data_IF_170315134564
#
_entry.id   IF_170315134564
#
_cell.length_a   1.000
_cell.length_b   1.000
_cell.length_c   1.000
_cell.angle_alpha   90.00
_cell.angle_beta   90.00
_cell.angle_gamma   90.00
#
_symmetry.space_group_name_H-M   'P 1'
#
loop_
_entity.id
_entity.type
_entity.pdbx_description
1 polymer ?
#
# COMPACT_ATOMS: atom_id res chain seq x y z
N UNK A 1 -58.56 2.66 -12.35
CA UNK A 1 -57.92 3.51 -11.84
C UNK A 1 -56.48 2.80 -11.30
N UNK A 2 -56.91 1.31 -10.33
CA UNK A 2 -55.85 0.51 -9.61
C UNK A 2 -54.52 0.23 -10.29
N UNK A 3 -55.45 -0.81 -11.84
CA UNK A 3 -54.69 -1.87 -12.60
C UNK A 3 -53.60 -0.86 -13.43
N UNK A 4 -54.01 0.60 -13.78
CA UNK A 4 -52.98 0.95 -13.94
C UNK A 4 -51.81 1.54 -13.46
N UNK A 5 -52.40 1.79 -11.90
CA UNK A 5 -51.41 2.02 -11.25
C UNK A 5 -50.17 1.04 -10.53
N UNK A 6 -50.54 -0.22 -11.22
CA UNK A 6 -49.90 -1.35 -10.80
C UNK A 6 -48.57 -1.43 -12.11
N UNK A 7 -49.54 -1.28 -13.61
CA UNK A 7 -48.35 -1.37 -14.61
C UNK A 7 -47.75 -0.30 -14.44
N UNK A 8 -47.96 0.95 -14.10
CA UNK A 8 -46.26 1.61 -13.81
C UNK A 8 -45.68 1.82 -12.93
N UNK A 9 -45.69 0.98 -12.00
CA UNK A 9 -44.75 0.05 -10.83
C UNK A 9 -43.89 -0.66 -11.48
N UNK A 10 -44.25 -1.40 -12.14
CA UNK A 10 -43.49 -2.28 -12.97
C UNK A 10 -42.55 -1.94 -14.10
N UNK A 11 -42.80 -1.27 -13.86
CA UNK A 11 -41.90 -0.15 -14.84
C UNK A 11 -40.29 0.45 -14.73
N UNK A 12 -40.74 0.78 -13.33
CA UNK A 12 -39.68 1.18 -12.54
C UNK A 12 -39.07 0.61 -11.77
N UNK A 13 -38.47 -0.51 -11.94
CA UNK A 13 -37.80 -1.79 -11.47
C UNK A 13 -36.27 -2.01 -12.11
N UNK A 14 -36.37 -1.45 -13.73
CA UNK A 14 -35.07 -1.86 -13.95
C UNK A 14 -33.83 -0.91 -13.76
N UNK A 15 -33.70 0.17 -13.04
CA UNK A 15 -32.93 1.36 -12.69
C UNK A 15 -32.12 1.09 -11.23
N UNK A 16 -31.60 -0.15 -10.83
CA UNK A 16 -30.99 -0.53 -9.91
C UNK A 16 -29.86 -0.92 -10.35
N UNK A 17 -28.66 -0.36 -10.81
CA UNK A 17 -27.80 -0.30 -11.70
C UNK A 17 -26.74 -0.20 -10.20
N UNK A 18 -26.11 -1.42 -9.75
CA UNK A 18 -24.93 -1.61 -8.79
C UNK A 18 -23.71 -0.55 -9.83
N UNK A 19 -23.49 0.46 -8.84
CA UNK A 19 -22.17 0.90 -9.14
C UNK A 19 -20.62 -0.09 -8.39
N UNK A 20 -20.44 -0.50 -9.78
CA UNK A 20 -19.22 -1.38 -10.03
C UNK A 20 -17.95 -1.06 -8.72
N UNK A 21 -18.07 0.60 -8.57
CA UNK A 21 -17.19 1.16 -7.87
C UNK A 21 -17.63 2.52 -7.54
N UNK A 22 -17.62 2.72 -5.86
CA UNK A 22 -17.83 3.60 -5.46
C UNK A 22 -16.17 4.94 -4.62
N UNK A 23 -16.37 5.95 -4.72
CA UNK A 23 -14.79 6.93 -3.98
C UNK A 23 -15.98 7.84 -3.00
N UNK A 24 -14.69 7.55 -1.68
CA UNK A 24 -14.99 8.36 -0.96
C UNK A 24 -14.23 9.57 -0.75
N UNK A 25 -14.84 10.37 -1.20
CA UNK A 25 -14.14 11.65 -1.16
C UNK A 25 -13.76 12.10 -0.41
N UNK A 26 -12.44 13.07 -0.19
CA UNK A 26 -11.90 13.31 0.88
C UNK A 26 -12.45 14.93 1.20
N UNK A 27 -12.96 15.14 2.78
CA UNK A 27 -13.92 16.30 3.10
C UNK A 27 -13.02 17.41 3.87
N UNK A 28 -11.44 17.07 3.75
CA UNK A 28 -10.13 18.41 4.19
C UNK A 28 -10.26 19.24 3.17
N UNK A 29 -10.84 20.68 3.63
CA UNK A 29 -10.59 21.84 3.11
C UNK A 29 -8.75 22.04 2.67
N UNK A 30 -8.11 21.43 3.05
CA UNK A 30 -6.84 21.71 2.76
C UNK A 30 -6.21 20.90 1.55
N UNK A 31 -6.96 20.05 1.24
CA UNK A 31 -6.95 19.10 0.02
C UNK A 31 -8.19 19.30 -1.29
N UNK A 32 -8.48 20.53 -1.19
CA UNK A 32 -9.93 20.79 -1.93
C UNK A 32 -8.56 21.23 -3.11
N UNK A 33 -8.21 20.81 -3.52
CA UNK A 33 -6.86 21.30 -5.07
C UNK A 33 -7.34 20.12 -5.58
N UNK A 34 -7.94 18.94 -5.27
CA UNK A 34 -7.40 17.61 -6.02
C UNK A 34 -9.06 17.52 -6.40
N UNK A 35 -9.62 17.23 -7.32
CA UNK A 35 -10.97 17.13 -7.74
C UNK A 35 -10.90 15.20 -7.98
N UNK A 36 -11.95 14.45 -7.44
CA UNK A 36 -11.98 13.03 -7.69
C UNK A 36 -13.12 12.91 -7.88
N UNK A 37 -13.29 11.68 -9.17
CA UNK A 37 -14.48 11.47 -9.23
C UNK A 37 -14.22 9.79 -9.87
N UNK A 38 -15.91 9.29 -9.88
CA UNK A 38 -15.51 7.91 -10.90
C UNK A 38 -16.38 8.64 -12.34
N UNK A 39 -16.10 7.98 -13.18
CA UNK A 39 -17.09 7.66 -14.84
C UNK A 39 -18.43 7.34 -14.20
N UNK A 40 -18.75 7.55 -15.65
CA UNK A 40 -20.32 6.95 -14.98
C UNK A 40 -21.13 5.34 -14.83
N UNK A 41 -19.52 4.70 -15.27
CA UNK A 41 -19.64 3.55 -15.38
C UNK A 41 -19.19 2.53 -13.91
N UNK A 42 -18.19 3.88 -13.27
CA UNK A 42 -17.38 3.70 -12.56
C UNK A 42 -15.82 2.57 -12.49
N UNK A 43 -15.88 2.74 -13.74
CA UNK A 43 -14.75 1.88 -14.35
C UNK A 43 -13.36 2.96 -14.41
N UNK A 44 -13.17 3.91 -14.19
CA UNK A 44 -12.16 4.90 -14.28
C UNK A 44 -12.42 6.07 -13.38
N UNK A 45 -10.76 5.91 -12.42
CA UNK A 45 -11.06 7.25 -11.52
C UNK A 45 -10.18 8.29 -12.53
N UNK A 46 -11.01 9.73 -12.20
CA UNK A 46 -10.80 10.57 -12.71
C UNK A 46 -10.14 11.61 -12.00
N UNK A 47 -9.37 12.06 -12.08
CA UNK A 47 -8.20 12.88 -11.01
C UNK A 47 -8.04 14.51 -11.72
N UNK A 48 -8.40 15.39 -11.55
CA UNK A 48 -8.05 16.70 -11.89
C UNK A 48 -7.48 17.19 -10.42
N UNK A 49 -6.01 18.07 -10.33
CA UNK A 49 -5.83 18.82 -9.40
C UNK A 49 -5.70 20.18 -10.48
N UNK A 50 -6.15 21.01 -9.29
CA UNK A 50 -5.67 22.85 -9.82
C UNK A 50 -3.91 23.07 -9.67
N UNK A 51 -3.13 21.88 -9.45
CA UNK A 51 -1.97 21.95 -9.82
C UNK A 51 -1.09 20.27 -10.11
N UNK A 52 0.03 20.25 -10.69
CA UNK A 52 0.36 18.98 -10.81
C UNK A 52 -0.13 17.81 -10.18
N UNK A 53 -0.39 16.80 -10.74
CA UNK A 53 -0.45 15.33 -9.79
C UNK A 53 0.90 14.74 -10.42
N UNK A 54 1.75 14.44 -9.15
CA UNK A 54 2.58 13.66 -9.98
C UNK A 54 2.99 12.71 -10.10
N UNK A 55 2.03 12.09 -9.11
CA UNK A 55 1.79 10.54 -9.00
C UNK A 55 0.41 10.26 -8.13
N UNK A 56 -0.10 9.02 -8.43
CA UNK A 56 -0.91 8.14 -7.49
C UNK A 56 -0.36 6.92 -7.40
N UNK A 57 -0.95 6.35 -6.31
CA UNK A 57 -0.62 4.97 -5.87
C UNK A 57 -2.09 4.56 -5.13
N UNK A 58 -2.58 2.93 -5.98
CA UNK A 58 -3.47 2.78 -5.57
C UNK A 58 -3.14 1.52 -5.04
N UNK A 59 -3.30 1.30 -3.71
CA UNK A 59 -3.09 0.01 -3.16
C UNK A 59 -3.69 -0.81 -1.76
N UNK A 60 -3.67 -2.03 -1.37
CA UNK A 60 -4.51 -2.44 -0.35
C UNK A 60 -2.72 -3.39 0.11
N UNK A 61 -3.72 -4.56 0.69
CA UNK A 61 -2.65 -5.95 1.52
C UNK A 61 -1.87 -6.32 0.57
N UNK A 62 -3.23 -6.56 -0.53
CA UNK A 62 -2.66 -8.06 -1.55
C UNK A 62 -2.25 -7.37 -2.93
N UNK A 63 -2.61 -6.09 -2.98
CA UNK A 63 -2.49 -5.10 -4.60
C UNK A 63 -1.55 -4.17 -4.62
N UNK A 64 -1.00 -3.58 -5.42
CA UNK A 64 -0.61 -2.39 -5.18
C UNK A 64 -0.21 -2.39 -6.65
N UNK A 65 -0.31 -0.57 -7.31
CA UNK A 65 -0.27 -0.15 -8.49
C UNK A 65 -0.19 1.13 -8.44
N UNK A 66 1.23 1.64 -9.15
CA UNK A 66 1.34 3.11 -9.25
C UNK A 66 1.27 3.58 -10.82
N UNK A 67 0.96 4.76 -10.87
CA UNK A 67 0.83 5.55 -12.11
C UNK A 67 2.05 6.88 -11.65
N UNK A 68 2.60 7.06 -12.74
CA UNK A 68 3.70 8.47 -12.63
C UNK A 68 2.40 9.38 -13.98
N UNK A 69 2.28 10.85 -13.51
CA UNK A 69 1.06 11.24 -14.12
C UNK A 69 1.93 12.56 -14.69
N UNK A 70 2.44 13.67 -14.00
CA UNK A 70 2.65 14.59 -14.07
C UNK A 70 2.45 15.67 -14.89
N UNK A 71 0.90 15.59 -14.71
CA UNK A 71 -0.28 16.62 -15.34
C UNK A 71 -0.96 17.05 -14.42
N UNK A 72 -2.17 18.04 -15.10
CA UNK A 72 -2.84 18.48 -13.89
C UNK A 72 -3.90 17.61 -13.93
N UNK A 73 -4.26 16.95 -14.71
CA UNK A 73 -5.49 15.82 -15.17
C UNK A 73 -5.09 14.08 -15.50
N UNK A 74 -5.77 13.49 -15.41
CA UNK A 74 -5.42 12.02 -15.35
C UNK A 74 -6.50 11.12 -15.22
N UNK A 75 -6.65 10.18 -16.10
CA UNK A 75 -7.64 9.02 -15.78
C UNK A 75 -7.23 7.71 -16.07
N UNK A 76 -7.06 6.99 -14.81
CA UNK A 76 -6.85 6.00 -14.36
C UNK A 76 -7.76 4.33 -14.36
N UNK A 77 -7.69 3.55 -15.49
CA UNK A 77 -8.80 2.22 -15.64
C UNK A 77 -8.97 1.64 -14.49
N UNK A 78 -9.75 1.27 -13.82
CA UNK A 78 -10.32 0.60 -12.83
C UNK A 78 -10.35 -1.11 -13.04
N UNK A 79 -9.93 -1.27 -14.19
CA UNK A 79 -9.82 -2.98 -15.52
C UNK A 79 -9.07 -3.72 -14.43
N UNK A 80 -7.82 -3.44 -14.49
CA UNK A 80 -6.73 -4.42 -13.64
C UNK A 80 -6.88 -4.32 -12.13
N UNK A 81 -7.65 -3.66 -11.33
CA UNK A 81 -8.09 -3.51 -9.86
C UNK A 81 -8.65 -4.58 -9.61
N UNK A 82 -7.92 -5.30 -8.67
CA UNK A 82 -9.37 -6.37 -8.16
C UNK A 82 -10.46 -5.78 -7.33
N UNK A 83 -11.16 -6.64 -7.01
CA UNK A 83 -12.58 -6.41 -6.30
C UNK A 83 -12.39 -5.93 -4.48
N UNK A 84 -12.59 -5.21 -3.76
CA UNK A 84 -11.97 -4.74 -2.05
C UNK A 84 -11.90 -3.41 -2.43
N UNK A 85 -11.00 -2.85 -0.94
CA UNK A 85 -11.42 -1.65 -0.99
C UNK A 85 -9.84 -1.10 -0.44
N UNK A 86 -9.47 -0.04 -1.09
CA UNK A 86 -8.40 0.68 -1.64
C UNK A 86 -7.74 1.92 -1.10
N UNK A 87 -7.00 2.22 -1.04
CA UNK A 87 -6.02 3.38 -0.62
C UNK A 87 -5.80 4.05 -1.92
N UNK A 88 -5.73 5.12 -1.93
CA UNK A 88 -5.86 5.37 -3.43
C UNK A 88 -4.87 7.01 -2.69
N UNK A 89 -3.03 7.09 -2.64
CA UNK A 89 -2.91 8.25 -2.92
C UNK A 89 -2.38 8.85 -3.55
N UNK A 90 -2.49 10.23 -3.76
CA UNK A 90 -2.68 11.33 -4.62
C UNK A 90 -1.70 12.55 -4.24
N UNK A 91 -0.28 12.23 -5.17
CA UNK A 91 0.69 13.34 -4.81
C UNK A 91 0.93 14.36 -5.96
N UNK A 92 -0.23 15.96 -5.00
CA UNK A 92 -0.38 16.89 -6.02
C UNK A 92 0.79 17.87 -5.57
N UNK A 93 2.00 18.29 -6.34
CA UNK A 93 3.09 18.76 -5.82
C UNK A 93 3.60 18.37 -4.68
N UNK A 94 3.58 19.36 -3.64
CA UNK A 94 4.61 18.84 -2.00
C UNK A 94 3.26 18.01 -0.79
N UNK A 95 2.15 17.62 -1.82
CA UNK A 95 0.81 17.40 -0.56
C UNK A 95 0.97 15.73 -1.07
N UNK A 96 0.70 15.15 -0.48
CA UNK A 96 0.18 14.01 0.05
C UNK A 96 -1.72 13.86 0.03
N UNK A 97 -2.70 13.49 -0.84
CA UNK A 97 -3.79 13.49 -0.49
C UNK A 97 -4.60 12.19 -0.19
N UNK A 98 -5.13 11.75 0.35
CA UNK A 98 -5.23 10.38 0.59
C UNK A 98 -7.10 10.51 0.20
N UNK A 99 -7.72 9.03 -0.76
CA UNK A 99 -8.86 8.88 -1.05
C UNK A 99 -9.18 7.51 -1.19
N UNK A 100 -10.39 7.23 -0.38
CA UNK A 100 -10.73 5.80 -0.39
C UNK A 100 -11.32 5.69 -2.01
N UNK A 101 -10.62 3.85 -2.46
CA UNK A 101 -11.68 3.32 -3.40
C UNK A 101 -12.28 2.24 -3.03
N UNK A 102 -13.37 2.06 -3.65
CA UNK A 102 -14.38 0.47 -2.84
C UNK A 102 -14.45 0.00 -4.10
N UNK A 103 -14.72 -1.09 -4.45
CA UNK A 103 -14.65 -1.68 -5.88
C UNK A 103 -15.36 -2.95 -5.53
N UNK A 104 -16.15 -3.14 -5.61
CA UNK A 104 -17.69 -4.32 -5.87
C UNK A 104 -17.60 -5.47 -6.65
N UNK A 105 -17.31 -4.96 -7.78
CA UNK A 105 -17.52 -5.62 -8.92
C UNK A 105 -16.54 -5.77 -9.82
N UNK A 106 -16.17 -6.80 -10.60
CA UNK A 106 -14.91 -7.31 -11.78
C UNK A 106 -15.59 -6.15 -12.44
N UNK A 107 -14.89 -6.14 -14.10
CA UNK A 107 -15.69 -5.40 -15.58
C UNK A 107 -15.31 -6.75 -16.17
N UNK A 108 -16.11 -7.43 -16.44
CA UNK A 108 -16.18 -8.24 -17.89
C UNK A 108 -15.91 -7.40 -19.00
N UNK A 109 -14.21 -8.35 -19.15
CA UNK A 109 -13.97 -7.84 -20.23
C UNK A 109 -14.87 -8.27 -21.83
N UNK A 110 -15.56 -7.72 -22.48
CA UNK A 110 -16.18 -7.93 -23.67
C UNK A 110 -15.09 -7.97 -24.30
N UNK A 111 -14.34 -9.65 -24.57
CA UNK A 111 -13.83 -9.85 -25.53
C UNK A 111 -14.63 -9.52 -26.89
N UNK A 112 -14.82 -8.29 -27.90
CA UNK A 112 -14.89 -8.08 -28.71
C UNK A 112 -13.75 -9.02 -30.05
N UNK A 113 -14.15 -9.81 -30.32
CA UNK A 113 -13.27 -10.91 -31.21
C UNK A 113 -13.44 -9.88 -32.46
N UNK A 114 -12.51 -9.18 -33.36
CA UNK A 114 -12.19 -8.10 -34.26
C UNK A 114 -10.72 -9.31 -34.89
N UNK A 115 -11.17 -9.59 -36.11
CA UNK A 115 -9.96 -10.15 -37.01
C UNK A 115 -8.35 -9.11 -37.25
N UNK A 116 -7.77 -9.62 -37.10
CA UNK A 116 -6.04 -9.21 -36.91
C UNK A 116 -6.12 -8.39 -38.82
N UNK A 117 -5.49 -7.05 -38.45
CA UNK A 117 -4.77 -6.37 -39.85
C UNK A 117 -3.37 -5.86 -39.23
N UNK A 118 -2.01 -6.94 -39.73
CA UNK A 118 -0.44 -6.10 -39.15
C UNK A 118 -0.18 -4.97 -40.17
N UNK A 119 0.07 -3.63 -39.40
CA UNK A 119 0.84 -2.88 -40.06
C UNK A 119 1.97 -2.82 -38.81
N UNK A 120 3.20 -2.70 -38.34
CA UNK A 120 4.29 -2.15 -38.31
C UNK A 120 4.46 -0.41 -38.13
N UNK A 121 4.56 0.03 -37.00
CA UNK A 121 5.90 0.81 -36.89
C UNK A 121 5.96 0.91 -35.25
N UNK A 122 7.11 0.96 -34.92
CA UNK A 122 8.57 1.03 -33.73
C UNK A 122 7.61 2.30 -33.16
N UNK A 123 7.72 2.99 -31.90
CA UNK A 123 8.98 2.96 -30.94
C UNK A 123 8.26 3.49 -29.63
N UNK A 124 8.97 2.83 -28.37
CA UNK A 124 8.80 3.64 -27.19
C UNK A 124 7.82 3.54 -25.91
N UNK A 125 8.11 2.51 -25.26
CA UNK A 125 8.64 2.40 -23.88
C UNK A 125 7.92 1.15 -23.21
N UNK A 126 8.86 0.36 -22.85
CA UNK A 126 8.45 -0.80 -22.21
C UNK A 126 10.02 -0.87 -20.83
N UNK A 127 10.34 -0.32 -20.39
CA UNK A 127 11.14 -0.79 -19.06
C UNK A 127 10.56 -1.61 -18.33
N UNK A 128 9.95 -2.76 -18.27
CA UNK A 128 9.59 -3.70 -17.48
C UNK A 128 10.95 -4.52 -16.77
N UNK A 129 11.68 -4.60 -16.58
CA UNK A 129 12.71 -5.79 -15.41
C UNK A 129 12.06 -6.14 -14.57
N UNK A 130 11.22 -7.46 -15.16
CA UNK A 130 10.90 -8.24 -14.27
C UNK A 130 12.22 -9.01 -13.63
N UNK A 131 12.27 -9.24 -12.26
CA UNK A 131 13.65 -9.79 -12.03
C UNK A 131 13.29 -11.08 -11.20
N UNK A 132 13.20 -12.32 -12.16
CA UNK A 132 13.02 -13.68 -11.53
C UNK A 132 14.78 -13.84 -11.62
N UNK A 133 15.44 -14.32 -10.06
CA UNK A 133 16.11 -14.83 -9.84
C UNK A 133 16.47 -16.48 -9.40
N UNK A 134 16.54 -16.74 -11.11
CA UNK A 134 16.82 -18.52 -10.68
C UNK A 134 18.80 -18.72 -10.16
N UNK A 135 18.77 -19.06 -9.19
CA UNK A 135 20.36 -19.31 -8.76
C UNK A 135 20.31 -20.81 -9.34
N UNK A 136 21.08 -21.55 -10.36
CA UNK A 136 21.49 -22.95 -10.49
C UNK A 136 22.71 -22.68 -9.64
N UNK A 137 22.89 -24.01 -8.56
CA UNK A 137 23.93 -24.10 -8.32
C UNK A 137 24.34 -25.87 -8.09
N UNK A 138 25.54 -25.93 -9.14
CA UNK A 138 25.98 -27.28 -9.14
C UNK A 138 26.77 -27.91 -7.77
N UNK A 139 26.86 -28.98 -7.31
CA UNK A 139 27.33 -29.20 -6.09
C UNK A 139 28.71 -30.00 -6.08
N UNK A 140 29.40 -29.25 -5.25
CA UNK A 140 30.38 -30.77 -4.59
C UNK A 140 31.01 -30.12 -3.35
N UNK A 141 30.89 -31.41 -2.69
CA UNK A 141 31.15 -31.77 -1.16
C UNK A 141 32.18 -31.94 -0.49
N UNK A 142 31.99 -31.92 0.65
CA UNK A 142 32.45 -33.05 1.57
C UNK A 142 33.41 -32.19 3.00
N UNK A 143 32.71 -32.11 4.41
CA UNK A 143 32.93 -32.45 5.73
C UNK A 143 34.20 -31.09 6.40
N UNK A 144 33.93 -31.02 7.39
CA UNK A 144 34.48 -31.65 8.98
C UNK A 144 33.33 -30.82 9.59
N UNK A 145 32.88 -32.07 10.52
CA UNK A 145 32.33 -31.22 12.03
C UNK A 145 33.10 -30.54 12.94
N UNK A 146 32.52 -30.17 13.63
CA UNK A 146 32.97 -29.84 15.03
C UNK A 146 31.93 -28.54 15.87
N UNK A 147 31.16 -29.80 17.10
CA UNK A 147 30.38 -29.28 17.65
C UNK A 147 30.54 -28.37 18.59
N UNK A 148 29.88 -27.11 18.43
CA UNK A 148 30.27 -26.00 19.67
C UNK A 148 28.60 -25.55 19.84
N UNK A 149 27.99 -26.21 20.75
CA UNK A 149 27.01 -25.65 21.77
C UNK A 149 26.48 -23.78 21.00
N UNK A 150 26.00 -23.30 20.14
CA UNK A 150 25.22 -22.14 19.70
C UNK A 150 23.68 -21.86 19.97
N UNK A 151 23.52 -20.77 20.36
CA UNK A 151 21.85 -20.47 20.57
C UNK A 151 21.27 -20.88 19.00
N UNK A 152 19.72 -21.32 19.33
CA UNK A 152 18.93 -21.20 18.91
C UNK A 152 18.87 -19.64 17.97
N UNK A 153 19.74 -20.10 16.45
CA UNK A 153 19.27 -18.84 15.49
C UNK A 153 17.87 -18.84 15.08
N UNK A 154 16.99 -17.89 14.95
CA UNK A 154 15.84 -17.76 14.72
C UNK A 154 16.14 -18.10 12.99
N UNK A 155 14.87 -19.05 12.57
CA UNK A 155 14.70 -19.67 11.02
C UNK A 155 14.78 -18.66 10.62
N UNK A 156 15.66 -17.99 9.29
CA UNK A 156 15.74 -16.52 8.53
C UNK A 156 14.26 -17.09 7.71
N UNK A 157 13.71 -16.73 7.88
CA UNK A 157 12.19 -16.75 7.23
C UNK A 157 12.61 -15.15 6.62
N UNK A 158 12.57 -15.75 5.49
CA UNK A 158 12.22 -13.89 4.10
C UNK A 158 11.51 -12.88 4.78
N UNK A 159 12.22 -11.76 5.63
CA UNK A 159 11.68 -10.91 5.78
C UNK A 159 11.47 -9.51 4.79
N UNK A 160 10.20 -9.22 4.24
CA UNK A 160 10.19 -8.39 3.46
C UNK A 160 9.57 -7.25 3.83
N UNK A 161 9.02 -7.11 5.17
CA UNK A 161 8.66 -5.66 5.64
C UNK A 161 8.73 -5.82 7.07
N UNK A 162 8.88 -4.69 7.28
CA UNK A 162 9.20 -4.16 8.79
C UNK A 162 7.66 -3.09 9.40
N UNK A 163 7.53 -3.59 10.73
CA UNK A 163 6.58 -2.42 11.11
C UNK A 163 7.46 -1.41 12.62
N UNK A 164 7.37 0.07 11.49
CA UNK A 164 7.90 0.76 12.10
C UNK A 164 7.13 1.38 13.32
N UNK A 165 7.67 1.97 14.55
CA UNK A 165 6.92 3.05 15.46
C UNK A 165 8.17 3.85 15.83
N UNK A 166 7.72 5.29 15.40
CA UNK A 166 8.16 6.47 16.04
C UNK A 166 7.53 7.36 16.62
N UNK A 167 8.43 7.12 18.04
CA UNK A 167 7.68 8.06 18.65
C UNK A 167 9.14 9.72 18.95
N UNK A 168 7.80 10.82 19.13
CA UNK A 168 8.62 11.85 19.13
C UNK A 168 7.90 12.63 20.17
N UNK A 169 9.67 13.24 21.03
CA UNK A 169 9.11 14.04 22.28
C UNK A 169 9.59 15.12 22.41
N UNK A 170 8.55 16.21 22.58
CA UNK A 170 8.76 17.54 22.53
C UNK A 170 8.90 18.21 23.86
N UNK A 171 8.91 17.70 25.03
CA UNK A 171 9.14 18.20 26.44
C UNK A 171 7.91 17.90 27.01
N UNK A 172 6.70 19.19 26.27
CA UNK A 172 5.38 19.02 26.63
C UNK A 172 4.81 18.50 26.34
N UNK A 173 4.72 17.67 24.87
CA UNK A 173 3.96 17.05 23.97
C UNK A 173 5.03 15.62 23.48
N UNK A 174 3.87 14.86 23.42
CA UNK A 174 4.43 13.27 23.40
C UNK A 174 3.73 13.00 21.64
N UNK A 175 4.44 12.55 20.08
CA UNK A 175 3.85 11.88 19.36
C UNK A 175 3.99 10.52 18.54
N UNK A 176 2.92 9.53 18.58
CA UNK A 176 3.86 8.18 18.14
C UNK A 176 2.69 8.26 16.72
N UNK A 177 4.02 7.42 15.98
CA UNK A 177 3.44 7.24 14.71
C UNK A 177 3.60 5.52 13.84
N UNK A 178 2.98 5.32 13.53
CA UNK A 178 3.28 3.80 13.62
C UNK A 178 3.02 3.60 11.98
N UNK A 179 3.62 2.56 11.33
CA UNK A 179 3.34 2.11 9.71
C UNK A 179 4.51 1.54 9.61
N UNK A 180 4.28 0.75 7.81
CA UNK A 180 4.39 -0.54 7.74
C UNK A 180 5.90 -0.20 6.69
N UNK A 181 6.71 -0.45 5.97
CA UNK A 181 7.68 0.12 5.21
C UNK A 181 8.31 -0.99 5.16
N UNK A 182 9.41 -1.13 3.91
CA UNK A 182 10.80 -1.69 3.18
C UNK A 182 11.96 -1.71 4.12
N UNK A 183 13.08 -2.07 3.47
CA UNK A 183 14.16 -2.19 4.10
C UNK A 183 14.73 -0.83 3.78
N UNK A 184 14.44 -0.14 2.55
CA UNK A 184 15.43 1.03 2.79
C UNK A 184 14.38 1.87 2.76
N UNK A 185 13.54 1.77 3.73
CA UNK A 185 12.30 2.99 3.81
C UNK A 185 12.89 3.06 5.44
N UNK A 186 13.26 1.95 6.26
CA UNK A 186 14.13 1.67 7.18
C UNK A 186 15.76 2.03 7.60
N UNK A 187 16.10 1.69 6.70
CA UNK A 187 17.38 2.11 6.42
C UNK A 187 17.52 3.96 6.61
N UNK A 188 16.93 4.15 5.60
CA UNK A 188 16.79 5.60 5.70
C UNK A 188 16.45 6.26 6.91
N UNK A 189 15.53 5.50 7.16
CA UNK A 189 14.65 6.25 9.08
C UNK A 189 15.46 6.25 10.38
N UNK A 190 16.48 4.83 9.97
CA UNK A 190 17.94 4.42 10.93
C UNK A 190 18.66 5.54 10.80
N UNK A 191 19.11 5.77 9.72
CA UNK A 191 20.37 6.71 9.69
C UNK A 191 19.64 8.38 9.84
N UNK A 192 18.63 8.87 9.46
CA UNK A 192 17.85 10.29 9.52
C UNK A 192 17.92 10.04 11.32
N UNK A 193 17.37 9.31 11.62
CA UNK A 193 17.10 9.38 13.57
C UNK A 193 18.42 8.94 14.30
N UNK A 194 19.27 8.30 13.43
CA UNK A 194 20.72 8.40 14.35
C UNK A 194 21.77 9.76 14.58
N UNK A 195 21.22 10.47 13.33
CA UNK A 195 21.51 12.16 13.24
C UNK A 195 20.48 13.08 14.57
N UNK A 196 19.39 12.54 14.51
CA UNK A 196 18.30 13.58 14.84
C UNK A 196 18.30 13.36 16.76
N UNK A 197 18.95 12.11 17.03
CA UNK A 197 19.14 11.92 18.47
C UNK A 197 20.58 12.84 19.12
N UNK A 198 21.86 13.48 18.08
CA UNK A 198 22.50 14.73 18.24
C UNK A 198 22.34 15.85 18.71
N UNK A 199 21.00 15.76 18.34
CA UNK A 199 20.37 17.10 18.43
C UNK A 199 19.29 17.58 19.55
N UNK A 200 19.73 18.79 20.09
CA UNK A 200 18.58 19.03 21.25
C UNK A 200 17.45 18.73 21.21
N UNK A 201 16.52 19.04 19.74
CA UNK A 201 15.42 18.77 19.98
C UNK A 201 15.03 17.09 19.83
N UNK A 202 15.95 16.37 19.09
CA UNK A 202 15.14 15.04 18.65
C UNK A 202 16.51 14.12 19.96
N UNK A 203 17.15 14.61 20.62
CA UNK A 203 17.85 13.07 21.56
C UNK A 203 16.52 12.29 22.15
N UNK A 204 15.28 12.86 22.71
CA UNK A 204 14.75 12.23 23.55
C UNK A 204 14.08 11.12 22.14
N UNK A 205 13.77 11.54 21.56
CA UNK A 205 13.28 10.43 20.62
C UNK A 205 12.95 8.98 20.08
N UNK A 206 12.07 8.15 19.45
CA UNK A 206 12.53 6.78 20.12
C UNK A 206 11.83 6.03 18.81
N UNK A 207 12.64 5.47 18.15
CA UNK A 207 12.39 4.16 16.83
C UNK A 207 12.60 2.78 17.32
N UNK A 208 11.46 2.31 16.92
CA UNK A 208 11.73 0.82 17.56
C UNK A 208 11.32 -0.10 16.05
N UNK A 209 11.55 -0.97 15.37
CA UNK A 209 11.68 -1.36 14.49
C UNK A 209 11.45 -2.86 14.27
N UNK A 210 9.95 -3.80 14.01
CA UNK A 210 10.31 -5.44 14.16
C UNK A 210 10.56 -5.33 12.81
N UNK A 211 10.79 -6.77 12.16
CA UNK A 211 10.74 -7.83 11.05
C UNK A 211 9.50 -8.21 11.28
N UNK A 212 8.34 -7.98 10.46
CA UNK A 212 7.47 -8.52 9.89
C UNK A 212 7.56 -9.79 8.93
N UNK A 213 7.32 -10.93 8.78
CA UNK A 213 7.55 -12.12 8.05
C UNK A 213 5.77 -12.28 7.41
N UNK A 214 4.86 -12.14 8.31
CA UNK A 214 3.46 -12.15 7.76
C UNK A 214 2.79 -11.12 8.07
N UNK A 215 2.27 -9.58 7.23
CA UNK A 215 1.91 -8.27 7.27
C UNK A 215 0.91 -8.49 7.76
N UNK A 216 -0.26 -9.43 7.01
CA UNK A 216 -1.58 -9.63 6.88
C UNK A 216 -2.29 -10.42 8.65
N UNK A 217 -1.22 -11.50 8.84
CA UNK A 217 -1.36 -11.34 10.55
C UNK A 217 -0.89 -10.82 11.08
N UNK A 218 0.03 -10.01 11.03
CA UNK A 218 0.81 -9.06 11.88
C UNK A 218 -0.28 -7.74 12.20
N UNK A 219 -0.80 -7.52 11.68
CA UNK A 219 -2.54 -6.72 11.06
C UNK A 219 -3.79 -7.12 12.78
N UNK A 220 -3.85 -8.39 11.76
CA UNK A 220 -4.78 -8.83 12.84
C UNK A 220 -4.49 -9.34 13.69
N UNK A 221 -3.10 -9.52 14.41
CA UNK A 221 -2.72 -10.44 15.62
C UNK A 221 -2.38 -8.70 16.87
N UNK A 222 -2.03 -7.87 15.88
CA UNK A 222 -1.88 -6.29 16.25
C UNK A 222 -3.03 -5.84 16.68
N UNK A 223 -4.04 -6.09 16.39
CA UNK A 223 -5.53 -5.43 16.54
C UNK A 223 -5.85 -6.44 17.79
N UNK A 224 -5.67 -7.74 18.28
CA UNK A 224 -6.44 -8.31 19.00
C UNK A 224 -5.30 -8.12 20.23
N UNK A 225 -4.03 -7.72 20.33
CA UNK A 225 -3.09 -7.86 21.05
C UNK A 225 -2.61 -6.11 21.16
N UNK A 226 -2.99 -5.32 21.67
CA UNK A 226 -2.56 -4.25 21.60
C UNK A 226 -1.08 -3.61 22.75
N UNK A 227 -1.10 -5.07 23.33
CA UNK A 227 0.59 -4.77 23.80
C UNK A 227 1.30 -6.02 23.04
N UNK A 228 1.18 -6.25 22.00
CA UNK A 228 2.39 -7.18 20.81
C UNK A 228 3.62 -7.00 21.12
N UNK A 229 3.97 -5.20 22.30
CA UNK A 229 5.61 -5.42 22.28
C UNK A 229 6.17 -5.82 23.10
N UNK A 230 5.01 -6.40 24.34
CA UNK A 230 5.85 -7.59 25.46
C UNK A 230 5.87 -8.86 25.06
N UNK A 231 5.26 -9.40 24.16
CA UNK A 231 5.20 -10.90 23.62
C UNK A 231 6.24 -11.77 23.39
N UNK A 232 6.34 -12.62 24.41
CA UNK A 232 8.21 -13.41 23.87
C UNK A 232 8.17 -14.07 22.67
N UNK A 233 6.57 -14.55 22.35
CA UNK A 233 6.58 -15.48 21.05
C UNK A 233 5.86 -15.09 19.79
N UNK A 234 5.91 -14.70 19.30
CA UNK A 234 5.21 -14.43 17.87
C UNK A 234 5.24 -15.16 16.46
N UNK A 235 4.38 -15.76 16.19
CA UNK A 235 4.52 -16.64 14.21
C UNK A 235 4.71 -15.50 13.03
N UNK A 236 4.23 -14.31 13.59
CA UNK A 236 3.95 -13.19 12.04
C UNK A 236 5.29 -12.41 12.15
N UNK A 237 5.74 -11.95 13.35
CA UNK A 237 6.71 -11.30 13.54
C UNK A 237 7.54 -11.52 14.76
N UNK A 238 9.13 -10.78 14.64
CA UNK A 238 10.14 -10.95 14.81
C UNK A 238 9.37 -10.29 16.63
N UNK A 239 9.79 -10.81 17.41
CA UNK A 239 9.31 -10.05 18.83
C UNK A 239 10.31 -9.36 19.31
N UNK A 240 11.74 -10.11 18.91
CA UNK A 240 12.90 -8.96 19.27
C UNK A 240 12.83 -7.76 18.30
N UNK A 241 13.21 -6.56 18.52
CA UNK A 241 13.09 -5.47 17.50
C UNK A 241 14.44 -5.65 17.12
N UNK A 242 14.17 -5.55 15.56
CA UNK A 242 15.33 -5.16 14.26
C UNK A 242 16.32 -4.19 15.16
N UNK A 243 15.43 -2.79 15.28
CA UNK A 243 15.98 -1.95 15.84
C UNK A 243 15.46 -1.25 16.94
N UNK A 244 16.35 -1.34 18.15
CA UNK A 244 15.53 -0.27 19.19
C UNK A 244 16.76 0.98 19.33
N UNK A 245 15.69 2.16 19.93
CA UNK A 245 16.64 3.15 20.51
C UNK A 245 15.94 3.80 21.15
N UNK A 246 17.01 3.57 22.42
CA UNK A 246 15.86 4.72 23.66
C UNK A 246 16.45 6.21 23.56
N UNK A 247 15.54 7.14 23.66
CA UNK A 247 15.99 8.29 23.60
C UNK A 247 16.87 8.81 24.87
N UNK A 248 17.64 9.70 24.64
CA UNK A 248 18.87 9.65 25.86
C UNK A 248 17.67 10.87 26.89
#
# INVERSE_FOLDING_TARGET
MTRLLTILLLFLAPFIHGQKSTLLKNINYRASELHHSLNKTGDTLILRGERNIDKVEIFNSDFQKAYIVNSLDTKISLADIPVGRFVTEVKVNDKLIIITLLRHETFEEKIETTETTEIDTEEQNSIFRQSTYENKSEGKSIASSDVKEKLEEPTKKPVRFYWIVKQINKGHSSSKKMRIGDKEVVDKMIAQHKIDLKSKAGKHNKLTIWEVYDTSKFLRFKRQNPNYATLKKADCFNTNPFYESEGI
#
